data_IF_588081430247
#
_entry.id   IF_588081430247
#
_cell.length_a   1.000
_cell.length_b   1.000
_cell.length_c   1.000
_cell.angle_alpha   90.00
_cell.angle_beta   90.00
_cell.angle_gamma   90.00
#
_symmetry.space_group_name_H-M   'P 1'
#
loop_
_entity.id
_entity.type
_entity.pdbx_description
1 polymer ?
#
# COMPACT_ATOMS: atom_id res chain seq x y z
N UNK A 1 2.06 -25.97 -10.62
CA UNK A 1 1.74 -24.40 -11.18
C UNK A 1 0.48 -24.03 -10.12
N UNK A 2 0.97 -23.33 -8.98
CA UNK A 2 -0.16 -22.55 -8.83
C UNK A 2 -0.51 -20.81 -9.47
N UNK A 3 -1.71 -21.57 -10.30
CA UNK A 3 -2.06 -19.62 -10.86
C UNK A 3 -2.90 -19.36 -9.70
N UNK A 4 -2.19 -17.79 -9.32
CA UNK A 4 -2.88 -17.05 -8.66
C UNK A 4 -3.81 -16.01 -9.06
N UNK A 5 -4.96 -16.55 -9.41
CA UNK A 5 -5.77 -16.21 -9.46
C UNK A 5 -6.53 -14.86 -8.41
N UNK A 6 -5.87 -13.66 -8.84
CA UNK A 6 -6.19 -12.08 -8.20
C UNK A 6 -7.93 -12.40 -8.19
N UNK A 7 -8.45 -12.62 -6.56
CA UNK A 7 -9.59 -12.59 -6.00
C UNK A 7 -10.17 -11.23 -6.41
N UNK A 8 -10.75 -10.55 -7.26
CA UNK A 8 -10.81 -9.40 -8.58
C UNK A 8 -11.55 -8.05 -7.18
N UNK A 9 -12.02 -9.07 -5.88
CA UNK A 9 -12.34 -7.79 -4.52
C UNK A 9 -10.75 -7.64 -4.12
N UNK A 10 -9.69 -8.06 -4.07
CA UNK A 10 -8.58 -7.09 -4.16
C UNK A 10 -8.17 -5.52 -4.77
N UNK A 11 -8.52 -6.12 -6.14
CA UNK A 11 -8.37 -4.79 -6.88
C UNK A 11 -9.75 -3.64 -6.96
N UNK A 12 -10.69 -4.25 -6.15
CA UNK A 12 -11.91 -3.15 -5.91
C UNK A 12 -12.04 -2.83 -4.19
N UNK A 13 -11.19 -3.17 -3.56
CA UNK A 13 -10.84 -2.54 -2.17
C UNK A 13 -10.07 -1.08 -2.01
N UNK A 14 -11.57 -0.59 -1.38
CA UNK A 14 -10.72 1.00 -1.55
C UNK A 14 -10.06 1.30 -0.51
N UNK A 15 -10.47 0.12 0.46
CA UNK A 15 -9.20 0.96 1.50
C UNK A 15 -7.62 0.10 0.89
N UNK A 16 -7.63 -0.75 0.81
CA UNK A 16 -5.95 -1.31 0.11
C UNK A 16 -5.55 -0.15 -0.88
N UNK A 17 -6.71 0.09 -1.99
CA UNK A 17 -5.79 1.13 -3.53
C UNK A 17 -5.63 2.35 -2.41
N UNK A 18 -6.47 3.06 -1.77
CA UNK A 18 -5.65 4.01 -1.27
C UNK A 18 -4.48 4.17 0.00
N UNK A 19 -4.33 2.85 0.48
CA UNK A 19 -2.86 2.55 1.46
C UNK A 19 -1.53 2.43 0.03
N UNK A 20 -1.86 2.09 -0.58
CA UNK A 20 -1.10 1.82 -1.90
C UNK A 20 -1.02 3.22 -2.44
N UNK A 21 -1.53 3.76 -2.74
CA UNK A 21 -1.99 5.30 -2.74
C UNK A 21 -1.01 6.28 -2.31
N UNK A 22 -1.13 6.68 -0.78
CA UNK A 22 -0.82 7.27 0.22
C UNK A 22 0.81 6.37 -0.01
N UNK A 23 1.29 5.28 0.54
CA UNK A 23 2.99 4.70 -0.01
C UNK A 23 3.67 5.43 -1.06
N UNK A 24 2.64 5.52 -2.35
CA UNK A 24 3.49 5.98 -3.14
C UNK A 24 3.37 7.55 -3.43
N UNK A 25 2.19 8.35 -2.50
CA UNK A 25 2.43 9.84 -2.24
C UNK A 25 3.74 10.13 -1.14
N UNK A 26 3.59 9.38 -0.18
CA UNK A 26 4.90 9.30 0.85
C UNK A 26 6.28 9.50 0.11
N UNK A 27 6.16 8.50 -0.65
CA UNK A 27 8.00 8.88 -1.35
C UNK A 27 7.94 9.60 -2.23
N UNK A 28 7.17 10.05 -2.63
CA UNK A 28 7.30 10.90 -3.87
C UNK A 28 7.43 12.37 -3.09
N UNK A 29 6.65 12.89 -1.74
CA UNK A 29 7.17 13.55 -1.19
C UNK A 29 8.62 13.74 -0.27
N UNK A 30 9.06 12.69 -0.13
CA UNK A 30 10.22 12.44 0.57
C UNK A 30 11.17 12.88 -0.75
N UNK A 31 11.41 12.15 -1.58
CA UNK A 31 11.84 12.68 -2.61
C UNK A 31 11.99 14.09 -3.09
N UNK A 32 11.08 15.05 -3.00
CA UNK A 32 10.74 16.37 -3.36
C UNK A 32 11.29 17.07 -2.32
N UNK A 33 10.93 16.66 -0.59
CA UNK A 33 11.69 17.64 0.69
C UNK A 33 13.36 17.16 0.30
N UNK A 34 13.56 15.91 -0.42
CA UNK A 34 15.39 16.42 -0.33
C UNK A 34 15.81 17.03 -1.27
N UNK A 35 15.24 17.52 -2.38
CA UNK A 35 15.36 17.99 -3.42
C UNK A 35 15.27 19.51 -3.31
N UNK A 36 14.39 19.73 -2.86
CA UNK A 36 14.62 21.67 -1.62
C UNK A 36 15.47 21.69 -0.77
N UNK A 37 15.76 20.44 -0.28
CA UNK A 37 16.86 20.69 0.52
C UNK A 37 18.38 20.90 -0.11
N UNK A 38 18.36 21.02 -1.61
CA UNK A 38 19.39 20.84 -2.42
C UNK A 38 20.30 19.66 -3.05
N UNK A 39 19.70 18.81 -2.19
CA UNK A 39 20.42 17.44 -2.07
C UNK A 39 19.60 16.80 -3.08
N UNK A 40 20.48 15.41 -4.10
CA UNK A 40 20.08 14.54 -4.81
C UNK A 40 19.90 13.10 -4.75
N UNK A 41 18.97 12.57 -4.53
CA UNK A 41 18.49 11.12 -3.92
C UNK A 41 19.42 10.38 -4.95
N UNK A 42 20.50 9.35 -4.37
CA UNK A 42 20.86 8.66 -5.35
C UNK A 42 19.86 7.38 -6.37
N UNK A 43 20.52 6.90 -7.42
CA UNK A 43 19.75 5.78 -7.99
C UNK A 43 19.24 4.60 -7.47
N UNK A 44 17.96 4.73 -7.29
CA UNK A 44 17.48 3.21 -6.54
C UNK A 44 16.56 2.50 -7.64
N UNK A 45 16.21 1.73 -7.05
CA UNK A 45 14.84 0.65 -7.98
C UNK A 45 13.73 1.70 -8.27
N UNK A 46 13.34 2.30 -6.57
CA UNK A 46 12.05 2.94 -6.62
C UNK A 46 12.52 4.17 -7.16
N UNK A 47 13.33 5.13 -7.27
CA UNK A 47 13.14 6.04 -7.84
C UNK A 47 13.04 5.81 -9.51
N UNK A 48 14.10 4.77 -9.72
CA UNK A 48 13.65 4.15 -11.18
C UNK A 48 12.73 3.94 -11.42
N UNK A 49 11.63 3.52 -10.59
CA UNK A 49 10.23 3.01 -11.14
C UNK A 49 9.53 4.62 -11.20
N UNK A 50 9.90 5.79 -10.29
CA UNK A 50 9.52 7.01 -10.05
C UNK A 50 10.01 7.60 -11.40
N UNK A 51 11.39 7.88 -11.90
CA UNK A 51 11.45 8.43 -13.45
C UNK A 51 10.62 7.63 -14.57
N UNK A 52 10.39 6.71 -14.49
CA UNK A 52 10.04 5.70 -15.56
C UNK A 52 8.60 6.40 -15.65
N UNK A 53 7.56 6.58 -14.60
CA UNK A 53 6.50 6.80 -14.69
C UNK A 53 5.73 5.26 -13.68
N UNK A 54 6.09 4.77 -13.55
CA UNK A 54 5.91 3.23 -12.63
C UNK A 54 5.42 3.04 -11.72
N UNK A 55 5.75 4.38 -10.65
CA UNK A 55 5.59 4.27 -9.11
C UNK A 55 3.77 4.90 -9.21
N UNK A 56 2.59 4.06 -10.00
CA UNK A 56 1.46 4.51 -9.77
C UNK A 56 0.63 3.36 -9.55
N UNK A 57 -0.67 3.47 -9.18
CA UNK A 57 -1.53 2.81 -8.30
C UNK A 57 -1.84 1.28 -9.52
N UNK A 58 -2.54 1.95 -10.82
CA UNK A 58 -2.13 1.43 -11.86
C UNK A 58 -1.40 0.23 -12.04
N UNK A 59 0.19 0.75 -12.07
CA UNK A 59 1.11 -0.22 -12.67
C UNK A 59 1.43 -1.15 -11.38
N UNK A 60 1.48 -0.79 -10.03
CA UNK A 60 1.83 -1.73 -8.92
C UNK A 60 0.39 -2.58 -8.75
N UNK A 61 -0.41 -2.27 -9.22
CA UNK A 61 -1.98 -3.32 -8.99
C UNK A 61 -1.79 -4.11 -10.41
N UNK A 62 -1.05 -3.78 -10.95
CA UNK A 62 -1.22 -4.86 -12.54
C UNK A 62 -0.07 -5.46 -12.58
N UNK A 63 1.62 -5.13 -12.04
CA UNK A 63 2.41 -5.48 -12.16
C UNK A 63 2.68 -6.85 -11.32
N UNK A 64 1.97 -6.64 -10.01
CA UNK A 64 2.28 -7.66 -9.03
C UNK A 64 2.00 -9.20 -9.25
N UNK A 65 0.63 -9.51 -9.89
CA UNK A 65 0.18 -10.73 -10.41
C UNK A 65 1.76 -11.25 -11.02
N UNK A 66 2.20 -10.43 -12.28
CA UNK A 66 3.36 -10.73 -12.86
C UNK A 66 4.12 -11.36 -12.33
N UNK A 67 3.81 -11.11 -10.77
CA UNK A 67 5.79 -10.72 -10.24
C UNK A 67 5.41 -12.22 -9.53
N UNK A 68 4.16 -12.71 -8.87
CA UNK A 68 3.55 -13.85 -8.25
C UNK A 68 3.64 -14.90 -9.20
N UNK A 69 3.19 -14.78 -10.55
CA UNK A 69 3.13 -15.60 -11.81
C UNK A 69 4.55 -15.99 -12.56
N UNK A 70 6.05 -15.31 -11.98
CA UNK A 70 6.86 -15.35 -12.61
C UNK A 70 6.98 -14.30 -14.09
N UNK A 71 5.94 -13.72 -14.19
CA UNK A 71 5.97 -13.47 -15.65
C UNK A 71 6.43 -11.56 -15.59
N UNK A 72 6.81 -11.40 -14.35
CA UNK A 72 7.33 -9.53 -14.74
C UNK A 72 8.14 -9.94 -15.48
N UNK A 73 8.60 -8.85 -16.47
CA UNK A 73 10.06 -8.86 -16.88
C UNK A 73 11.02 -7.05 -16.21
N UNK A 74 10.25 -7.26 -15.05
CA UNK A 74 11.16 -5.51 -14.30
C UNK A 74 12.63 -6.63 -13.54
N UNK A 75 13.36 -5.62 -13.48
CA UNK A 75 14.44 -5.90 -12.55
C UNK A 75 14.21 -6.47 -11.67
N UNK A 76 15.17 -7.37 -10.83
CA UNK A 76 14.69 -7.37 -9.30
C UNK A 76 14.32 -6.79 -8.32
N UNK A 77 15.27 -5.66 -7.99
CA UNK A 77 15.03 -4.25 -6.86
C UNK A 77 14.02 -3.60 -7.34
N UNK A 78 13.36 -3.33 -8.55
CA UNK A 78 12.06 -3.15 -9.01
C UNK A 78 10.90 -4.08 -8.63
N UNK A 79 10.69 -5.24 -9.21
CA UNK A 79 10.03 -6.15 -8.59
C UNK A 79 9.71 -5.89 -7.32
N UNK A 80 10.94 -6.14 -6.09
CA UNK A 80 10.98 -6.36 -4.70
C UNK A 80 10.36 -4.42 -3.88
N UNK A 81 10.75 -3.81 -4.78
CA UNK A 81 10.06 -2.33 -4.13
C UNK A 81 8.17 -2.78 -4.58
N UNK A 82 7.79 -3.22 -6.16
CA UNK A 82 6.21 -3.31 -6.18
C UNK A 82 5.91 -4.51 -5.12
N UNK A 83 6.10 -5.46 -4.59
CA UNK A 83 6.06 -6.07 -3.72
C UNK A 83 6.14 -6.00 -2.77
N UNK A 84 6.72 -4.94 -1.56
CA UNK A 84 7.14 -4.26 -0.76
C UNK A 84 5.98 -3.40 -0.26
N UNK A 85 5.41 -2.24 -1.51
CA UNK A 85 4.37 -1.57 -1.59
C UNK A 85 2.95 -2.22 -1.02
N UNK A 86 2.93 -3.40 -2.26
CA UNK A 86 1.47 -4.28 -1.51
C UNK A 86 1.49 -4.56 -0.73
N UNK A 87 3.03 -5.37 -0.16
CA UNK A 87 2.81 -5.79 1.17
C UNK A 87 2.56 -5.22 2.58
N UNK A 88 2.77 -3.59 2.47
CA UNK A 88 2.99 -2.69 3.48
C UNK A 88 1.74 -2.01 3.41
N UNK A 89 0.93 -2.19 2.59
CA UNK A 89 -0.51 -1.86 2.07
C UNK A 89 -1.25 -2.69 2.90
N UNK A 90 -1.09 -3.73 2.70
CA UNK A 90 -2.03 -4.99 3.14
C UNK A 90 -1.32 -4.62 5.03
N UNK A 91 -0.77 -4.63 5.50
CA UNK A 91 -0.72 -4.28 6.79
C UNK A 91 -1.14 -3.61 7.45
N UNK A 92 -0.93 -2.11 6.48
CA UNK A 92 -1.72 -0.83 7.16
C UNK A 92 -3.30 -1.13 7.14
N UNK A 93 -4.10 -1.81 6.04
CA UNK A 93 -5.15 -2.50 6.16
C UNK A 93 -5.62 -3.47 7.07
N UNK A 94 -4.67 -3.91 7.86
CA UNK A 94 -4.93 -5.09 9.11
C UNK A 94 -4.95 -3.96 9.79
N UNK A 95 -3.66 -3.57 10.46
CA UNK A 95 -3.84 -1.94 11.03
C UNK A 95 -5.56 -1.17 11.61
N UNK A 96 -5.55 -0.85 10.12
CA UNK A 96 -6.80 0.07 10.54
C UNK A 96 -7.83 -0.92 10.98
N UNK A 97 -8.40 -2.04 10.15
CA UNK A 97 -9.43 -2.92 10.51
C UNK A 97 -9.12 -3.31 11.77
N UNK A 98 -8.31 -3.47 12.59
CA UNK A 98 -8.18 -3.90 14.28
C UNK A 98 -8.57 -2.64 14.78
N UNK A 99 -8.37 -1.44 14.69
CA UNK A 99 -8.36 -0.15 14.76
C UNK A 99 -9.90 0.52 14.96
N UNK A 100 -10.70 0.47 13.57
CA UNK A 100 -11.93 0.18 13.41
C UNK A 100 -12.64 -0.65 14.62
N UNK A 101 -12.63 -2.04 14.74
CA UNK A 101 -12.99 -3.32 15.58
C UNK A 101 -13.07 -2.59 16.99
N UNK A 102 -11.64 -2.22 16.95
CA UNK A 102 -11.64 -1.86 18.75
C UNK A 102 -12.28 -0.32 19.42
N UNK A 103 -12.05 0.64 18.21
CA UNK A 103 -13.15 1.60 18.59
C UNK A 103 -14.95 1.44 18.39
N UNK A 104 -15.37 0.17 17.76
CA UNK A 104 -16.64 -0.35 17.81
C UNK A 104 -16.65 -1.23 18.73
N UNK A 105 -16.29 -1.67 19.77
CA UNK A 105 -16.26 -1.96 20.81
C UNK A 105 -16.25 -1.39 21.89
N UNK A 106 -15.54 -0.19 21.64
CA UNK A 106 -15.49 0.98 23.16
C UNK A 106 -16.44 1.45 22.71
N UNK A 107 -17.10 2.18 21.63
CA UNK A 107 -18.45 3.00 21.54
C UNK A 107 -19.78 1.92 22.33
N UNK A 108 -19.43 0.95 21.81
CA UNK A 108 -20.44 -0.20 22.42
C UNK A 108 -20.83 -0.29 23.81
N UNK A 109 -19.17 -0.73 24.67
CA UNK A 109 -19.52 -0.55 25.97
C UNK A 109 -19.65 0.64 26.80
N UNK A 110 -19.30 1.86 26.22
CA UNK A 110 -19.74 3.11 26.87
C UNK A 110 -21.56 3.31 26.51
N UNK A 111 -21.92 2.75 25.63
CA UNK A 111 -23.39 3.11 25.07
C UNK A 111 -24.13 2.02 26.50
N UNK A 112 -23.64 0.75 26.19
CA UNK A 112 -23.85 0.05 27.28
C UNK A 112 -24.14 0.75 29.22
N UNK A 113 -22.56 1.10 29.25
CA UNK A 113 -22.60 1.77 30.67
C UNK A 113 -23.54 3.17 30.74
N UNK A 114 -23.75 3.85 29.53
CA UNK A 114 -24.66 5.08 29.83
C UNK A 114 -25.94 4.49 30.01
N UNK A 115 -26.74 3.63 29.46
CA UNK A 115 -27.98 2.69 29.40
C UNK A 115 -28.13 2.68 30.71
N UNK A 116 -26.54 2.18 31.61
CA UNK A 116 -27.02 1.72 33.08
C UNK A 116 -27.40 2.23 34.07
N UNK A 117 -27.56 3.64 34.02
CA UNK A 117 -27.10 4.97 34.63
C UNK A 117 -29.03 5.89 34.44
N UNK A 118 -29.63 4.76 34.28
CA UNK A 118 -31.15 5.47 34.67
C UNK A 118 -32.08 3.85 35.08
#
# INVERSE_FOLDING_TARGET
MVNVEIDARILEDKKFNTQVENIITETREARRNVQIGGAQLKSSPVIRLMDEGNLSLSFILSEFPKIANKESRLPRGQRDVVANIVFEAARRVVFLNQQERARKAAEKANEKAAGNDI
#
